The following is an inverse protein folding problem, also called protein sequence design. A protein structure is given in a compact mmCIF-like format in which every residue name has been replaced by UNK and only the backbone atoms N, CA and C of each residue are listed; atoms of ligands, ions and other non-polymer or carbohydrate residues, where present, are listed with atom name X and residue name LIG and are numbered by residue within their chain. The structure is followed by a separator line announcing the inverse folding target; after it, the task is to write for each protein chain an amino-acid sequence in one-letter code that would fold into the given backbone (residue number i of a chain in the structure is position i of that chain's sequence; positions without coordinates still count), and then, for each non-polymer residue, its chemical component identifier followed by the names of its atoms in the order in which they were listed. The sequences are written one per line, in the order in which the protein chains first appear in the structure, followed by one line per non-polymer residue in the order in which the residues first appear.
data_IF_208199634179
#
_entry.id   IF_208199634179
#
_cell.length_a   1.000
_cell.length_b   1.000
_cell.length_c   1.000
_cell.angle_alpha   90.00
_cell.angle_beta   90.00
_cell.angle_gamma   90.00
#
_symmetry.space_group_name_H-M   'P 1'
#
loop_
_entity.id
_entity.type
_entity.pdbx_description
1 polymer ?
#
# COMPACT_ATOMS: atom_id res chain seq x y z
N UNK A 1 3.00 -18.61 -18.26
CA UNK A 1 1.50 -19.18 -17.96
C UNK A 1 0.96 -18.20 -16.80
N UNK A 2 0.21 -17.93 -16.89
CA UNK A 2 -0.60 -16.97 -15.72
C UNK A 2 -0.69 -18.04 -14.27
N UNK A 3 -0.42 -17.41 -13.32
CA UNK A 3 -0.30 -17.83 -11.99
C UNK A 3 -1.56 -18.36 -11.27
N UNK A 4 -1.72 -19.40 -11.09
CA UNK A 4 -2.96 -19.42 -10.33
C UNK A 4 -3.44 -19.11 -8.81
N UNK A 5 -5.09 -18.21 -8.87
CA UNK A 5 -4.76 -17.48 -7.71
C UNK A 5 -4.89 -18.94 -5.97
N UNK A 6 -3.52 -18.66 -5.11
CA UNK A 6 -3.63 -19.47 -4.09
C UNK A 6 -4.49 -18.53 -3.15
N UNK A 7 -5.24 -19.63 -2.51
CA UNK A 7 -6.25 -19.13 -1.40
C UNK A 7 -6.16 -20.30 0.19
N UNK A 8 -5.03 -21.13 -0.55
CA UNK A 8 -4.36 -21.95 0.75
C UNK A 8 -3.22 -21.71 1.14
N UNK A 9 -2.86 -22.42 2.36
CA UNK A 9 -1.45 -22.30 2.46
C UNK A 9 -1.08 -24.17 2.21
N UNK A 10 0.54 -24.26 1.70
CA UNK A 10 0.89 -25.34 1.61
C UNK A 10 1.18 -26.06 2.76
N UNK A 11 1.43 -27.78 2.76
CA UNK A 11 2.10 -28.42 3.84
C UNK A 11 3.19 -27.97 4.62
N UNK A 12 4.20 -27.05 3.69
CA UNK A 12 5.33 -26.54 4.46
C UNK A 12 5.14 -25.27 5.12
N UNK A 13 4.42 -24.26 4.16
CA UNK A 13 3.90 -22.85 4.67
C UNK A 13 2.74 -23.24 6.22
N UNK A 14 2.05 -24.14 6.37
CA UNK A 14 1.67 -24.60 7.32
C UNK A 14 2.38 -25.25 8.81
N UNK A 15 3.46 -25.34 8.53
CA UNK A 15 4.53 -25.89 9.68
C UNK A 15 5.32 -24.63 9.86
N UNK A 16 4.74 -23.66 9.08
CA UNK A 16 5.74 -22.18 9.88
C UNK A 16 5.15 -21.69 11.17
N UNK A 17 5.95 -20.87 12.32
CA UNK A 17 5.76 -20.88 13.69
C UNK A 17 4.43 -19.64 12.80
N UNK A 18 4.83 -18.79 12.20
CA UNK A 18 3.72 -17.61 11.98
C UNK A 18 2.61 -18.06 10.78
N UNK A 19 2.07 -19.43 10.86
CA UNK A 19 0.81 -20.12 10.27
C UNK A 19 -0.66 -19.95 11.25
N UNK A 20 0.16 -19.65 11.91
CA UNK A 20 -1.31 -19.27 12.81
C UNK A 20 -1.53 -18.02 12.50
N UNK A 21 -0.92 -16.89 12.16
CA UNK A 21 -2.07 -15.25 11.52
C UNK A 21 -2.34 -15.49 10.51
N UNK A 22 -2.59 -16.56 9.33
CA UNK A 22 -3.13 -16.59 8.45
C UNK A 22 -4.29 -17.68 8.96
N UNK A 23 -4.72 -18.18 9.71
CA UNK A 23 -6.14 -18.76 10.11
C UNK A 23 -6.65 -17.85 11.06
N UNK A 24 -6.15 -17.05 11.88
CA UNK A 24 -6.60 -16.06 12.57
C UNK A 24 -7.95 -15.21 11.87
N UNK A 25 -9.54 -14.98 12.27
CA UNK A 25 -10.09 -14.47 11.64
C UNK A 25 -9.50 -13.01 11.56
N UNK A 26 -9.95 -12.43 10.31
CA UNK A 26 -9.12 -11.41 9.67
C UNK A 26 -10.40 -10.11 10.93
N UNK A 27 -9.39 -8.87 11.03
CA UNK A 27 -9.80 -8.25 11.73
C UNK A 27 -11.12 -7.34 11.41
N UNK A 28 -12.19 -6.70 12.46
CA UNK A 28 -13.08 -6.00 12.02
C UNK A 28 -12.02 -4.57 11.22
N UNK A 29 -12.83 -4.68 9.82
CA UNK A 29 -12.60 -3.02 9.16
C UNK A 29 -12.70 -1.72 10.41
N UNK A 30 -12.30 -0.67 10.30
CA UNK A 30 -12.11 0.29 10.82
C UNK A 30 -13.84 0.79 10.67
N UNK A 31 -15.19 0.96 11.67
CA UNK A 31 -16.06 1.12 11.20
C UNK A 31 -16.33 2.86 10.72
N UNK A 32 -15.98 3.78 11.71
CA UNK A 32 -15.92 4.93 11.35
C UNK A 32 -15.65 5.07 9.99
N UNK A 33 -14.29 4.66 9.25
CA UNK A 33 -13.54 4.63 8.22
C UNK A 33 -14.64 3.95 7.13
N UNK A 34 -15.10 2.99 6.88
CA UNK A 34 -15.91 1.98 6.50
C UNK A 34 -17.15 3.22 6.14
N UNK A 35 -17.69 3.37 7.12
CA UNK A 35 -19.31 4.50 7.26
C UNK A 35 -19.03 5.66 6.20
N UNK A 36 -17.98 6.41 6.11
CA UNK A 36 -17.17 7.25 5.90
C UNK A 36 -17.08 7.28 4.14
N UNK A 37 -16.97 5.86 4.14
CA UNK A 37 -16.74 5.70 2.89
C UNK A 37 -17.99 5.03 2.08
N UNK A 38 -19.07 4.49 3.02
CA UNK A 38 -20.59 4.06 2.24
C UNK A 38 -21.12 5.51 2.05
N UNK A 39 -20.89 6.80 2.87
CA UNK A 39 -21.63 7.85 2.06
C UNK A 39 -21.48 8.34 0.34
N UNK A 40 -20.20 7.45 -0.44
CA UNK A 40 -20.26 7.17 -1.62
C UNK A 40 -18.92 8.82 -1.81
N UNK A 41 -19.11 8.53 -3.08
CA UNK A 41 -17.49 9.91 -3.86
C UNK A 41 -17.28 10.97 -3.07
N UNK A 42 -16.14 11.37 -2.69
CA UNK A 42 -16.28 12.63 -1.82
C UNK A 42 -16.03 14.25 -3.61
N UNK A 43 -16.02 15.33 -2.94
CA UNK A 43 -15.86 15.95 -3.59
C UNK A 43 -14.48 16.03 -4.69
N UNK A 44 -14.14 15.91 -5.44
CA UNK A 44 -12.61 16.24 -6.34
C UNK A 44 -12.18 17.50 -6.31
N UNK A 45 -13.04 18.54 -6.26
CA UNK A 45 -12.28 19.77 -5.61
C UNK A 45 -11.66 19.47 -4.23
N UNK A 46 -11.84 19.03 -3.43
CA UNK A 46 -10.78 18.68 -2.22
C UNK A 46 -9.88 17.51 -2.07
N UNK A 47 -9.57 17.00 -3.57
CA UNK A 47 -8.67 16.31 -3.53
C UNK A 47 -7.31 16.58 -3.53
N UNK A 48 -6.51 16.00 -2.91
CA UNK A 48 -5.12 16.50 -3.06
C UNK A 48 -4.32 15.97 -3.97
N UNK A 49 -3.84 16.99 -4.92
CA UNK A 49 -3.51 16.17 -5.78
C UNK A 49 -1.88 15.85 -6.08
N UNK A 50 -1.50 15.46 -6.52
CA UNK A 50 -0.32 14.40 -6.63
C UNK A 50 0.95 15.32 -6.62
N UNK A 51 0.54 17.15 -7.27
CA UNK A 51 1.90 18.01 -7.88
C UNK A 51 1.92 18.80 -6.16
N UNK A 52 0.47 18.80 -5.50
CA UNK A 52 0.86 19.17 -3.78
C UNK A 52 0.99 17.80 -3.32
N UNK A 53 1.93 17.28 -2.84
CA UNK A 53 2.15 16.00 -2.03
C UNK A 53 2.88 16.20 -0.75
N UNK A 54 3.79 16.95 -1.27
CA UNK A 54 4.44 18.29 0.25
C UNK A 54 3.28 18.98 1.05
N UNK A 55 2.56 18.94 0.92
CA UNK A 55 0.96 19.41 1.89
C UNK A 55 1.21 18.06 3.05
N UNK A 56 0.87 16.67 2.78
CA UNK A 56 1.35 15.99 3.64
C UNK A 56 2.09 15.99 4.89
N UNK A 57 3.09 17.13 4.67
CA UNK A 57 4.58 17.18 5.37
C UNK A 57 3.83 18.06 6.34
N UNK A 58 2.86 18.68 6.18
CA UNK A 58 1.97 19.85 7.20
C UNK A 58 1.67 19.25 8.53
N UNK A 59 1.80 19.99 9.64
CA UNK A 59 1.50 19.46 11.02
C UNK A 59 0.07 19.00 11.27
N UNK A 60 -1.40 19.96 10.14
CA UNK A 60 -2.45 19.67 10.35
C UNK A 60 -3.21 18.45 9.04
N UNK A 61 -4.28 18.10 9.52
CA UNK A 61 -4.98 17.31 8.70
C UNK A 61 -5.04 17.91 7.37
N UNK A 62 -4.93 17.06 5.82
CA UNK A 62 -6.10 17.88 5.25
C UNK A 62 -7.32 17.85 5.21
N UNK A 63 -7.96 18.96 4.21
CA UNK A 63 -9.48 18.71 4.51
C UNK A 63 -10.03 17.25 4.60
N UNK A 64 -9.57 16.32 4.18
CA UNK A 64 -10.09 14.96 3.66
C UNK A 64 -8.81 13.87 3.86
N UNK A 65 -9.28 13.05 4.88
CA UNK A 65 -8.36 12.31 5.03
C UNK A 65 -8.95 10.59 4.69
N UNK A 66 -10.24 10.85 4.19
CA UNK A 66 -10.65 9.55 4.04
C UNK A 66 -11.82 9.79 2.84
N UNK A 67 -11.73 9.66 2.04
CA UNK A 67 -12.74 9.34 0.50
C UNK A 67 -12.34 8.82 -0.42
N UNK A 68 -12.84 8.76 -1.83
CA UNK A 68 -12.63 8.36 -2.95
C UNK A 68 -13.46 9.07 -3.88
N UNK A 69 -12.49 9.64 -5.50
CA UNK A 69 -13.60 10.09 -6.51
C UNK A 69 -12.81 10.14 -7.18
N UNK A 70 -13.52 10.74 -8.73
CA UNK A 70 -12.85 10.57 -9.64
C UNK A 70 -12.95 12.26 -10.16
N UNK A 71 -11.58 12.19 -10.83
CA UNK A 71 -10.96 13.61 -11.17
C UNK A 71 -11.96 14.45 -11.72
N UNK A 72 -11.51 15.99 -12.39
CA UNK A 72 -12.35 16.27 -13.49
C UNK A 72 -11.82 15.61 -14.79
N UNK A 73 -10.23 15.60 -14.72
CA UNK A 73 -9.15 15.21 -16.01
C UNK A 73 -9.60 13.43 -16.38
N UNK A 74 -10.59 12.75 -15.73
CA UNK A 74 -10.76 11.54 -15.89
C UNK A 74 -10.13 10.79 -14.67
N UNK A 75 -8.73 10.90 -14.18
CA UNK A 75 -8.02 10.15 -13.08
C UNK A 75 -9.13 9.88 -11.70
N UNK A 76 -8.78 9.15 -11.34
CA UNK A 76 -9.15 9.06 -9.91
C UNK A 76 -8.29 8.80 -8.37
N UNK A 77 -8.97 9.61 -7.75
CA UNK A 77 -8.44 9.68 -6.00
C UNK A 77 -9.08 8.67 -5.35
N UNK A 78 -8.03 8.27 -3.91
CA UNK A 78 -8.06 7.78 -3.23
C UNK A 78 -7.15 8.37 -1.37
N UNK A 79 -8.11 8.76 -0.64
CA UNK A 79 -7.78 9.03 0.72
C UNK A 79 -7.70 8.27 1.87
N UNK A 80 -7.56 7.53 2.32
CA UNK A 80 -7.29 6.65 3.68
C UNK A 80 -6.21 6.51 5.06
N UNK A 81 -6.87 7.46 5.97
CA UNK A 81 -5.56 7.39 7.22
C UNK A 81 -6.18 6.03 8.50
N UNK A 82 -5.49 4.90 8.05
CA UNK A 82 -5.44 4.07 9.27
C UNK A 82 -4.97 4.40 10.34
N UNK A 83 -5.34 4.06 11.68
CA UNK A 83 -4.25 3.98 13.15
C UNK A 83 -4.12 2.72 12.83
N UNK A 84 -2.63 2.87 13.24
CA UNK A 84 -1.95 1.75 14.12
C UNK A 84 -1.47 1.24 15.32
N UNK A 85 -2.45 0.92 16.53
CA UNK A 85 -2.40 0.93 17.95
C UNK A 85 -1.25 0.40 17.89
N UNK A 86 0.09 1.01 19.01
CA UNK A 86 0.72 -0.14 18.94
C UNK A 86 2.61 -0.16 18.60
N UNK A 87 2.06 -0.26 16.93
CA UNK A 87 2.89 -0.08 15.74
C UNK A 87 4.05 1.08 15.64
N UNK A 88 5.08 1.12 15.02
CA UNK A 88 6.46 1.66 15.42
C UNK A 88 6.22 2.04 13.85
N UNK A 89 7.33 2.92 13.44
CA UNK A 89 7.82 3.31 12.11
C UNK A 89 9.06 1.89 11.58
N UNK A 90 9.32 1.52 12.47
CA UNK A 90 10.69 0.21 12.36
C UNK A 90 10.05 -1.29 11.92
N UNK A 91 8.73 -1.27 12.68
CA UNK A 91 7.67 -2.28 12.52
C UNK A 91 7.44 -2.13 10.76
N UNK A 92 7.09 -0.94 10.75
CA UNK A 92 6.46 -1.11 9.08
C UNK A 92 7.50 -1.21 7.74
N UNK A 93 8.45 -0.56 8.26
CA UNK A 93 9.56 -0.86 7.67
C UNK A 93 10.08 -2.67 7.30
N UNK A 94 10.05 -2.82 8.43
CA UNK A 94 10.55 -4.26 8.68
C UNK A 94 9.29 -4.95 7.59
N UNK A 95 8.02 -4.73 8.06
CA UNK A 95 7.11 -5.25 7.11
C UNK A 95 7.64 -5.34 5.80
N UNK A 96 7.37 -4.06 5.03
CA UNK A 96 7.13 -4.31 3.72
C UNK A 96 8.40 -4.64 3.31
N UNK A 97 9.89 -5.23 4.01
CA UNK A 97 10.90 -5.99 3.73
C UNK A 97 10.68 -7.70 3.45
N UNK A 98 9.90 -7.36 4.46
CA UNK A 98 9.47 -8.94 4.73
C UNK A 98 8.87 -9.93 4.15
N UNK A 99 7.56 -9.33 3.98
CA UNK A 99 6.46 -9.81 2.93
C UNK A 99 6.82 -10.06 1.67
N UNK A 100 7.44 -9.44 0.86
CA UNK A 100 7.92 -9.16 -0.32
C UNK A 100 8.17 -11.08 -0.55
N UNK A 101 8.89 -11.56 0.50
CA UNK A 101 9.72 -12.73 0.05
C UNK A 101 9.12 -13.96 -0.01
N UNK A 102 7.98 -14.08 0.07
CA UNK A 102 6.92 -15.26 0.02
C UNK A 102 5.32 -15.20 -0.04
N UNK A 103 4.58 -15.41 -0.96
CA UNK A 103 3.33 -15.72 -1.44
C UNK A 103 2.91 -15.60 0.33
N UNK A 104 2.76 -16.33 0.73
CA UNK A 104 1.76 -17.02 2.51
C UNK A 104 2.41 -15.58 3.21
N UNK A 105 3.43 -14.76 3.30
CA UNK A 105 3.42 -13.61 4.23
C UNK A 105 2.85 -12.53 3.57
N UNK A 106 2.58 -12.73 2.58
CA UNK A 106 1.71 -11.55 1.94
C UNK A 106 0.44 -11.67 1.62
N UNK A 107 0.00 -12.75 2.02
CA UNK A 107 -1.21 -13.35 2.10
C UNK A 107 -1.71 -13.02 3.34
N UNK A 108 -0.61 -13.23 4.50
CA UNK A 108 -1.15 -12.88 5.85
C UNK A 108 -1.66 -11.39 6.22
N UNK A 109 -1.29 -10.36 5.26
CA UNK A 109 -2.10 -9.08 5.56
C UNK A 109 -3.87 -9.01 5.07
N UNK A 110 -3.73 -9.73 3.70
CA UNK A 110 -5.32 -9.76 3.60
C UNK A 110 -5.65 -11.10 3.35
N UNK A 111 -6.11 -12.01 3.28
CA UNK A 111 -6.35 -13.65 2.62
C UNK A 111 -7.29 -13.47 1.76
N UNK A 112 -8.10 -12.69 2.07
CA UNK A 112 -9.59 -12.48 1.18
C UNK A 112 -9.15 -11.96 -0.57
N UNK A 113 -7.96 -11.01 -0.43
CA UNK A 113 -7.59 -10.26 -2.02
C UNK A 113 -6.33 -10.21 -2.21
N UNK A 114 -5.46 -10.98 -1.54
CA UNK A 114 -3.90 -11.39 -1.67
C UNK A 114 -3.71 -12.75 -2.42
N UNK A 115 -3.13 -12.79 -3.10
CA UNK A 115 -2.76 -14.20 -3.74
C UNK A 115 -1.62 -14.82 -4.11
N UNK A 116 -0.96 -13.69 -4.01
CA UNK A 116 0.59 -13.39 -4.04
C UNK A 116 1.89 -12.53 -4.68
N UNK A 117 2.99 -12.62 -4.17
CA UNK A 117 4.08 -12.17 -4.84
C UNK A 117 5.10 -12.71 -5.12
N UNK A 118 6.01 -11.93 -6.10
CA UNK A 118 7.57 -12.20 -6.18
C UNK A 118 7.80 -11.17 -6.44
N UNK A 119 9.63 -11.23 -6.25
CA UNK A 119 10.41 -10.43 -6.96
C UNK A 119 11.95 -10.83 -7.66
N UNK A 120 12.24 -9.80 -8.03
CA UNK A 120 14.04 -10.78 -8.88
C UNK A 120 14.74 -11.02 -8.19
N UNK A 121 15.52 -12.35 -8.31
CA UNK A 121 16.59 -12.90 -7.83
C UNK A 121 18.18 -11.41 -6.93
N UNK A 122 17.56 -10.72 -8.34
CA UNK A 122 18.75 -9.60 -7.81
C UNK A 122 18.45 -8.68 -6.50
N UNK A 123 16.75 -8.19 -6.81
CA UNK A 123 15.69 -7.79 -5.36
C UNK A 123 16.09 -8.84 -4.19
N UNK A 124 15.73 -9.73 -4.36
CA UNK A 124 15.93 -10.80 -3.50
C UNK A 124 17.12 -10.74 -2.38
N UNK A 125 18.33 -11.22 -2.98
CA UNK A 125 19.77 -10.42 -2.98
C UNK A 125 19.77 -9.77 -2.15
N UNK A 126 19.19 -8.59 -2.76
CA UNK A 126 19.62 -7.07 -1.24
C UNK A 126 18.19 -7.27 -0.43
N UNK A 127 16.98 -7.51 -0.63
CA UNK A 127 16.56 -7.94 0.90
C UNK A 127 16.94 -9.00 2.06
N UNK A 128 18.09 -9.66 1.37
CA UNK A 128 18.46 -11.19 2.28
C UNK A 128 19.97 -10.67 2.66
N UNK A 129 20.32 -9.58 2.20
CA UNK A 129 21.85 -8.98 2.42
C UNK A 129 21.86 -8.18 4.16
N UNK A 130 22.37 -9.03 5.08
CA UNK A 130 22.22 -8.15 6.26
C UNK A 130 23.09 -6.74 6.51
N UNK A 131 23.90 -6.29 5.37
CA UNK A 131 24.48 -5.31 5.46
C UNK A 131 23.46 -3.89 4.75
N UNK A 132 22.37 -4.68 3.80
CA UNK A 132 21.44 -3.79 3.70
C UNK A 132 20.40 -2.90 4.83
N UNK A 133 20.74 -1.68 4.41
CA UNK A 133 19.40 -0.82 5.81
C UNK A 133 17.99 -1.36 5.00
N UNK A 134 17.24 -1.17 6.36
CA UNK A 134 15.61 -1.77 6.42
C UNK A 134 15.21 -1.05 4.99
N UNK A 135 15.28 0.18 5.14
CA UNK A 135 14.36 1.25 4.14
C UNK A 135 14.72 1.00 2.88
N UNK A 136 16.37 0.27 2.08
CA UNK A 136 16.72 -0.24 0.75
C UNK A 136 16.02 -1.20 0.67
N UNK A 137 16.06 -2.13 1.29
CA UNK A 137 15.67 -3.31 1.38
C UNK A 137 13.94 -2.97 0.07
N UNK A 138 13.48 -2.38 0.63
CA UNK A 138 12.00 -2.28 -0.47
C UNK A 138 11.85 -0.97 -1.45
N UNK A 139 12.49 0.48 -0.58
CA UNK A 139 12.50 1.22 -1.58
C UNK A 139 13.84 0.75 -2.94
N UNK A 140 13.02 1.26 -4.46
CA UNK A 140 13.67 0.95 -5.39
C UNK A 140 13.70 -0.95 -5.98
N UNK A 141 12.60 -1.35 -5.12
CA UNK A 141 12.56 -2.90 -5.48
C UNK A 141 11.32 -2.83 -6.53
N UNK A 142 10.94 -3.57 -7.24
CA UNK A 142 9.71 -4.34 -7.68
C UNK A 142 9.23 -5.42 -7.66
N UNK A 143 8.05 -4.97 -6.81
CA UNK A 143 6.98 -6.61 -6.74
C UNK A 143 6.09 -6.42 -7.46
N UNK A 144 6.41 -8.21 -8.15
CA UNK A 144 4.63 -8.29 -9.31
C UNK A 144 3.83 -9.25 -7.90
N UNK A 145 2.70 -8.40 -7.95
CA UNK A 145 1.54 -8.92 -7.05
C UNK A 145 -0.27 -9.37 -7.77
N UNK A 146 -0.46 -10.20 -7.10
CA UNK A 146 -1.80 -10.56 -7.80
C UNK A 146 -2.75 -10.42 -6.19
N UNK A 147 -3.79 -9.52 -7.00
CA UNK A 147 -4.33 -9.19 -5.64
C UNK A 147 -6.26 -8.33 -6.45
N UNK A 148 -7.24 -8.68 -5.44
CA UNK A 148 -8.25 -8.24 -5.85
C UNK A 148 -8.89 -7.25 -4.83
N UNK A 149 -8.39 -5.65 -5.26
CA UNK A 149 -9.16 -4.23 -4.70
C UNK A 149 -10.91 -4.33 -4.86
N UNK A 150 -11.54 -5.34 -5.23
CA UNK A 150 -13.15 -5.10 -5.16
C UNK A 150 -13.35 -5.40 -6.47
N UNK A 151 -12.63 -5.07 -7.93
CA UNK A 151 -12.55 -5.13 -9.25
C UNK A 151 -12.53 -6.66 -9.78
N UNK A 152 -12.15 -7.88 -8.87
CA UNK A 152 -11.40 -9.05 -9.88
C UNK A 152 -9.97 -8.87 -9.19
N UNK A 153 -9.81 -10.23 -9.57
CA UNK A 153 -7.73 -10.43 -9.71
C UNK A 153 -6.98 -9.86 -10.76
N UNK A 154 -6.10 -9.00 -10.43
CA UNK A 154 -5.43 -8.46 -11.10
C UNK A 154 -3.38 -8.55 -10.79
N UNK A 155 -3.54 -8.62 -11.82
CA UNK A 155 -1.43 -8.74 -11.70
C UNK A 155 -1.18 -7.42 -12.16
N UNK A 156 -0.17 -6.83 -10.82
CA UNK A 156 0.15 -5.65 -10.34
C UNK A 156 1.65 -5.32 -10.36
N UNK A 157 2.34 -4.74 -11.16
CA UNK A 157 3.75 -4.42 -10.65
C UNK A 157 3.89 -3.28 -9.85
N UNK A 158 4.71 -3.18 -9.12
CA UNK A 158 4.90 -2.32 -8.14
C UNK A 158 6.38 -1.73 -8.20
N UNK A 159 6.54 -0.53 -8.15
CA UNK A 159 7.61 -0.17 -8.21
C UNK A 159 8.12 1.20 -7.26
N UNK A 160 8.53 0.39 -6.14
CA UNK A 160 8.61 1.58 -5.26
C UNK A 160 9.90 2.00 -5.15
N UNK A 161 9.31 3.46 -4.72
CA UNK A 161 10.26 4.99 -4.99
C UNK A 161 10.97 5.50 -3.53
N UNK A 162 12.14 6.33 -3.83
CA UNK A 162 12.58 6.96 -2.82
C UNK A 162 11.68 8.54 -2.59
N UNK A 163 11.65 8.86 -1.16
CA UNK A 163 10.74 9.82 -0.99
C UNK A 163 11.12 11.11 -1.68
N UNK A 164 12.23 10.99 -1.90
CA UNK A 164 12.88 12.07 -3.32
C UNK A 164 12.27 12.26 -4.69
N UNK A 165 12.12 11.00 -4.84
CA UNK A 165 11.70 10.02 -6.45
C UNK A 165 10.07 10.77 -6.40
N UNK A 166 9.46 10.79 -4.90
CA UNK A 166 8.08 10.92 -4.59
C UNK A 166 7.76 12.52 -5.18
N UNK A 167 8.86 13.37 -5.04
CA UNK A 167 9.24 14.72 -5.02
C UNK A 167 8.31 15.80 -3.87
N UNK A 168 9.06 14.90 -2.72
CA UNK A 168 8.62 15.13 -1.60
C UNK A 168 10.10 16.07 -1.10
N UNK A 169 10.14 17.37 -0.20
CA UNK A 169 11.01 18.16 0.05
C UNK A 169 11.52 17.33 1.28
N UNK A 170 12.92 16.86 1.21
CA UNK A 170 13.74 16.48 2.03
C UNK A 170 14.60 17.45 2.81
N UNK A 171 14.08 18.58 3.10
CA UNK A 171 14.23 19.24 4.10
C UNK A 171 13.39 19.53 5.31
N UNK A 172 12.25 19.57 5.25
CA UNK A 172 10.97 19.61 5.79
C UNK A 172 10.95 17.89 5.99
N UNK A 173 11.39 16.61 5.15
CA UNK A 173 11.44 15.35 5.38
C UNK A 173 11.59 14.82 6.58
N UNK A 174 11.60 14.73 7.44
CA UNK A 174 11.74 14.24 9.08
C UNK A 174 11.12 14.43 10.31
N UNK A 175 10.94 13.62 11.27
CA UNK A 175 10.66 13.25 12.21
C UNK A 175 10.14 14.96 12.97
N UNK A 176 9.16 15.32 13.47
CA UNK A 176 7.97 14.74 13.67
C UNK A 176 7.01 14.69 12.37
N UNK A 177 7.28 15.25 11.40
CA UNK A 177 6.63 15.65 9.85
C UNK A 177 6.38 14.15 9.50
N UNK A 178 7.29 13.74 9.30
CA UNK A 178 7.17 11.91 8.76
C UNK A 178 7.83 11.36 9.55
N UNK A 179 7.67 9.94 9.96
CA UNK A 179 8.70 8.61 9.88
C UNK A 179 9.21 8.20 9.01
N UNK A 180 8.30 7.71 7.81
CA UNK A 180 8.26 6.75 6.93
C UNK A 180 7.44 6.69 5.74
N UNK A 181 7.96 6.82 4.67
CA UNK A 181 6.79 6.81 3.18
C UNK A 181 7.20 5.62 2.40
N UNK A 182 6.36 4.75 1.93
CA UNK A 182 5.92 3.73 1.33
C UNK A 182 5.22 4.24 -0.15
N UNK A 183 5.94 4.65 -0.60
CA UNK A 183 5.10 5.14 -2.08
C UNK A 183 6.11 4.44 -3.33
N UNK A 184 5.36 4.24 -4.75
CA UNK A 184 5.58 3.67 -5.57
C UNK A 184 4.83 4.13 -6.85
N UNK A 185 4.91 3.60 -8.26
CA UNK A 185 4.28 3.50 -9.35
C UNK A 185 3.98 2.31 -9.58
N UNK A 186 2.55 2.11 -9.42
CA UNK A 186 2.48 1.19 -9.87
C UNK A 186 1.27 0.77 -11.12
N UNK A 187 1.66 -0.45 -11.96
CA UNK A 187 0.99 -1.16 -12.94
C UNK A 187 -0.17 -2.32 -12.77
N UNK A 188 -1.11 -2.08 -12.51
CA UNK A 188 -2.12 -3.08 -13.11
C UNK A 188 -2.96 -3.30 -14.05
N UNK A 189 -2.97 -5.11 -14.20
CA UNK A 189 -3.63 -5.19 -15.11
C UNK A 189 -4.82 -6.88 -14.36
N UNK A 190 -5.55 -6.42 -15.42
CA UNK A 190 -6.91 -6.90 -15.04
C UNK A 190 -6.63 -8.56 -15.55
N UNK A 191 -7.08 -9.73 -15.09
CA UNK A 191 -6.94 -11.16 -15.64
C UNK A 191 -8.72 -11.37 -16.31
N UNK A 192 -9.20 -10.71 -16.14
CA UNK A 192 -10.41 -10.33 -17.02
C UNK A 192 -10.31 -9.50 -18.38
N UNK A 193 -9.09 -8.63 -18.53
CA UNK A 193 -8.80 -8.09 -19.61
C UNK A 193 -9.03 -6.58 -19.58
N UNK A 194 -8.59 -5.98 -20.25
CA UNK A 194 -8.38 -4.28 -20.49
C UNK A 194 -7.48 -3.47 -20.52
N UNK A 195 -7.78 -2.58 -20.27
CA UNK A 195 -6.35 -1.70 -20.16
C UNK A 195 -5.73 -1.71 -19.12
N UNK A 196 -4.53 -1.47 -19.23
CA UNK A 196 -3.51 -1.44 -17.49
C UNK A 196 -3.98 -0.30 -17.17
N UNK A 197 -4.03 -0.06 -15.50
CA UNK A 197 -3.77 0.90 -15.06
C UNK A 197 -3.03 1.10 -13.66
N UNK A 198 -2.50 2.51 -14.81
CA UNK A 198 -1.27 3.15 -14.05
C UNK A 198 -1.30 3.82 -12.56
N UNK A 199 -1.15 3.83 -11.96
CA UNK A 199 -0.99 4.84 -10.36
C UNK A 199 -0.20 5.05 -10.05
N UNK A 200 -0.08 6.18 -9.31
CA UNK A 200 1.20 6.29 -7.35
C UNK A 200 0.43 6.27 -6.51
N UNK A 201 1.14 5.38 -5.79
CA UNK A 201 0.81 5.00 -4.28
C UNK A 201 1.86 5.63 -3.41
N UNK A 202 0.94 6.51 -2.65
CA UNK A 202 1.75 6.80 -1.05
C UNK A 202 0.63 6.26 0.01
N UNK A 203 2.10 6.09 0.80
CA UNK A 203 1.33 5.53 2.23
C UNK A 203 2.48 6.57 2.79
N UNK A 204 1.87 7.59 3.24
CA UNK A 204 2.85 8.34 4.89
C UNK A 204 2.35 7.59 5.79
N UNK A 205 3.72 7.85 6.92
CA UNK A 205 3.82 6.85 7.74
C UNK A 205 4.16 8.01 8.92
N UNK A 206 2.92 8.85 9.92
CA UNK A 206 3.90 9.65 11.03
C UNK A 206 3.56 9.05 11.99
N UNK A 207 4.30 9.27 13.25
CA UNK A 207 4.00 8.86 14.82
C UNK A 207 3.09 9.85 14.83
N UNK A 208 2.24 8.75 16.07
CA UNK A 208 1.00 9.59 16.67
C UNK A 208 1.31 9.08 18.18
N UNK A 209 0.41 9.31 19.53
CA UNK A 209 0.45 9.32 20.80
C UNK A 209 -0.01 7.24 20.51
N UNK A 210 1.11 6.67 21.09
CA UNK A 210 0.22 5.51 20.76
C UNK A 210 0.39 4.70 19.76
N UNK A 211 1.54 4.80 18.63
CA UNK A 211 1.37 4.07 17.75
C UNK A 211 1.73 5.18 16.39
N UNK A 212 1.56 4.75 14.94
CA UNK A 212 1.33 5.14 13.99
C UNK A 212 0.32 5.58 13.20
N UNK A 213 0.11 6.69 12.54
CA UNK A 213 -0.82 7.11 11.38
C UNK A 213 -0.07 6.53 10.13
N UNK A 214 -1.31 6.42 9.33
CA UNK A 214 -1.03 5.10 7.92
C UNK A 214 -1.62 6.03 6.62
N UNK A 215 -1.71 7.59 6.48
CA UNK A 215 -2.10 8.29 5.86
C UNK A 215 -1.43 7.94 4.20
N UNK A 216 -2.61 6.94 3.34
CA UNK A 216 -2.72 6.72 2.23
C UNK A 216 -3.32 7.89 1.04
N UNK A 217 -2.30 7.57 0.01
CA UNK A 217 -2.91 8.57 -1.31
C UNK A 217 -2.66 7.91 -2.49
N UNK A 218 -3.71 7.52 -3.55
CA UNK A 218 -3.48 7.01 -4.58
C UNK A 218 -4.21 7.51 -5.39
N UNK A 219 -2.93 8.17 -6.64
CA UNK A 219 -3.66 8.94 -7.67
C UNK A 219 -3.70 8.06 -8.83
N UNK A 220 -4.94 6.92 -9.17
CA UNK A 220 -5.46 6.48 -10.18
C UNK A 220 -5.23 7.25 -11.34
N UNK A 221 -4.18 6.50 -13.06
CA UNK A 221 -3.95 7.09 -13.74
C UNK A 221 -2.74 8.05 -13.85
N UNK A 222 -2.07 8.09 -12.88
CA UNK A 222 -0.78 8.83 -12.73
C UNK A 222 0.58 7.66 -12.89
N UNK A 223 1.67 8.18 -12.61
CA UNK A 223 2.96 7.87 -12.50
C UNK A 223 3.86 9.45 -12.06
N UNK A 224 5.04 8.40 -11.33
CA UNK A 224 5.87 9.43 -10.91
C UNK A 224 6.87 9.30 -12.19
N UNK A 225 7.39 10.58 -12.67
CA UNK A 225 8.44 10.54 -14.01
C UNK A 225 8.89 11.64 -14.22
N UNK A 226 10.56 11.12 -13.57
CA UNK A 226 11.67 12.33 -13.36
C UNK A 226 11.82 13.55 -12.14
N UNK A 227 10.64 12.86 -11.30
CA UNK A 227 10.72 12.91 -10.14
C UNK A 227 9.44 13.90 -9.96
N UNK A 228 8.47 13.80 -11.17
CA UNK A 228 7.25 14.73 -11.68
C UNK A 228 6.03 13.34 -11.39
N UNK A 229 4.52 14.21 -11.29
CA UNK A 229 3.50 13.96 -11.44
C UNK A 229 3.27 13.81 -13.15
N UNK A 230 3.05 12.40 -13.45
CA UNK A 230 2.47 12.60 -14.86
C UNK A 230 1.30 11.94 -15.01
N UNK A 231 0.10 12.56 -15.96
CA UNK A 231 -0.95 11.31 -16.14
C UNK A 231 -0.69 10.75 -16.97
N UNK A 232 -0.90 9.70 -16.58
CA UNK A 232 -0.73 8.50 -17.79
C UNK A 232 -1.73 8.01 -18.40
N UNK A 233 -3.04 8.33 -18.54
CA UNK A 233 -4.77 8.20 -19.17
C UNK A 233 -4.68 8.84 -20.30
N UNK A 234 -4.87 8.53 -21.39
CA UNK A 234 -5.19 9.56 -22.44
C UNK A 234 -6.50 10.46 -22.31
N UNK A 235 -6.69 11.60 -22.67
CA UNK A 235 -7.65 12.54 -22.85
C UNK A 235 -8.99 11.87 -23.31
N UNK A 236 -10.17 11.89 -22.34
CA UNK A 236 -11.31 11.78 -22.60
C UNK A 236 -11.24 10.52 -22.10
N UNK A 237 -10.51 9.63 -21.60
CA UNK A 237 -10.53 8.19 -20.94
C UNK A 237 -10.85 8.63 -19.10
N UNK A 238 -12.05 8.16 -18.51
CA UNK A 238 -12.54 8.08 -17.40
C UNK A 238 -12.15 6.98 -16.65
N UNK A 239 -11.36 6.63 -15.40
CA UNK A 239 -11.37 5.37 -14.81
C UNK A 239 -12.63 5.33 -13.95
N UNK A 240 -13.31 4.35 -13.97
CA UNK A 240 -14.19 4.03 -13.26
C UNK A 240 -14.86 4.13 -11.36
N UNK A 241 -15.00 4.69 -11.23
CA UNK A 241 -15.80 5.12 -9.78
C UNK A 241 -15.43 3.99 -9.10
N UNK A 242 -15.92 2.39 -9.36
CA UNK A 242 -15.77 1.22 -8.64
C UNK A 242 -14.08 0.95 -8.48
N UNK A 243 -13.27 1.76 -9.03
CA UNK A 243 -12.08 1.11 -9.11
C UNK A 243 -11.34 2.02 -7.85
N UNK A 244 -11.55 3.14 -7.96
CA UNK A 244 -11.55 3.85 -6.31
C UNK A 244 -12.11 3.10 -5.29
N UNK A 245 -13.47 3.12 -5.53
CA UNK A 245 -13.86 2.70 -4.25
C UNK A 245 -13.67 1.44 -3.61
N UNK A 246 -13.34 0.16 -4.94
CA UNK A 246 -13.08 -0.89 -4.16
C UNK A 246 -11.52 -0.40 -3.71
N UNK A 247 -10.74 -0.27 -3.85
CA UNK A 247 -9.05 0.18 -3.46
C UNK A 247 -9.11 0.83 -1.80
N UNK A 248 -10.36 2.08 -1.91
CA UNK A 248 -10.85 2.78 -0.45
C UNK A 248 -10.87 1.71 0.30
N UNK A 249 -12.35 0.87 -0.24
CA UNK A 249 -12.09 -0.37 0.90
C UNK A 249 -11.56 -1.33 1.32
N UNK A 250 -10.87 -1.90 0.28
CA UNK A 250 -9.61 -3.00 0.19
C UNK A 250 -8.59 -2.38 1.04
N UNK A 251 -7.83 -1.09 1.31
CA UNK A 251 -7.14 -0.66 2.01
C UNK A 251 -7.32 -0.39 3.44
N UNK A 252 -9.00 -0.10 3.88
CA UNK A 252 -9.20 -0.14 5.06
C UNK A 252 -9.13 -1.69 5.67
N UNK A 253 -9.51 -2.54 5.00
CA UNK A 253 -9.60 -3.92 5.32
C UNK A 253 -8.29 -4.74 5.31
N UNK A 254 -7.23 -4.47 4.60
CA UNK A 254 -6.12 -5.01 4.98
C UNK A 254 -5.01 -4.63 6.20
N UNK A 255 -5.36 -3.07 5.90
CA UNK A 255 -4.36 -2.28 7.50
C UNK A 255 -4.92 -2.46 8.61
N UNK A 256 -6.62 -2.68 8.77
CA UNK A 256 -6.85 -2.64 9.77
C UNK A 256 -6.84 -4.43 10.46
N UNK A 257 -6.02 -5.46 9.40
CA UNK A 257 -5.62 -6.69 10.07
C UNK A 257 -4.09 -6.37 10.02
N UNK A 258 -3.56 -6.10 9.15
CA UNK A 258 -2.20 -5.66 9.84
C UNK A 258 -2.02 -5.05 10.95
N UNK A 259 -2.65 -3.97 10.83
CA UNK A 259 -2.57 -3.38 12.75
C UNK A 259 -2.64 -4.59 13.61
N UNK A 260 -3.72 -5.33 13.62
CA UNK A 260 -4.20 -6.14 14.23
C UNK A 260 -3.15 -7.64 14.97
N UNK A 261 -2.08 -7.67 14.14
CA UNK A 261 -1.05 -8.82 14.40
C UNK A 261 0.37 -8.17 13.90
N UNK A 262 0.77 -6.94 13.34
CA UNK A 262 2.25 -6.99 13.36
C UNK A 262 2.67 -6.55 13.86
N UNK A 263 2.49 -5.69 14.98
CA UNK A 263 3.69 -6.43 16.97
C UNK A 263 4.15 -7.89 17.26
N UNK A 264 3.23 -8.28 17.20
CA UNK A 264 3.10 -10.05 17.76
C UNK A 264 3.96 -10.59 16.67
N UNK A 265 3.90 -10.78 15.69
CA UNK A 265 4.45 -10.93 14.29
C UNK A 265 6.19 -10.23 14.67
N UNK A 266 6.30 -9.08 14.16
CA UNK A 266 7.59 -8.36 14.54
C UNK A 266 8.27 -8.82 15.71
N UNK A 267 7.48 -8.86 17.01
CA UNK A 267 8.52 -9.64 17.77
C UNK A 267 8.70 -11.32 17.88
N UNK A 268 7.80 -11.49 17.45
CA UNK A 268 8.11 -13.41 17.03
C UNK A 268 9.05 -13.28 16.24
N UNK A 269 8.95 -12.67 15.02
CA UNK A 269 10.24 -12.73 13.95
C UNK A 269 11.80 -12.29 14.47
N UNK A 270 11.74 -11.71 15.77
CA UNK A 270 12.75 -11.07 16.32
C UNK A 270 13.74 -10.27 15.41
N UNK A 271 12.53 -9.41 14.52
CA UNK A 271 13.20 -8.78 13.45
C UNK A 271 14.05 -8.94 12.51
N UNK A 272 14.22 -10.13 12.26
CA UNK A 272 14.69 -11.25 11.16
C UNK A 272 14.03 -10.89 9.84
N UNK A 273 14.42 -11.10 9.21
CA UNK A 273 13.73 -11.30 7.48
C UNK A 273 13.74 -13.05 7.24
N UNK A 274 14.75 -13.28 7.27
CA UNK A 274 14.50 -14.99 7.64
C UNK A 274 15.48 -15.41 8.34
#
# INVERSE_FOLDING_TARGET
MMKDLKTELTSEEQMKTYSKYFYKPLAIPNPELMDILKLGPMDPAKALMPENINELLDPSYHEVENGYCVLPNGAAYVAVNNKFPGVTVEMINWWFAWHALEDMRYMLWFKKGHYGISISDEDRAIILDPETKMIQKFQGRTHNVIEDAGGGPEDIQITFLTPEELGFDMVRFKSPAVGTVIGANGISSRRAGGPKSPAIMTHFVREISGGVEFRSRFWLGYHMVDKKPVKMIPDGIQIPIQVAMGLAFHNVQEYSNLASFLPSLYEEMEEKIF
#
